data_IF_111233555776
#
_entry.id   IF_111233555776
#
_cell.length_a   1.000
_cell.length_b   1.000
_cell.length_c   1.000
_cell.angle_alpha   90.00
_cell.angle_beta   90.00
_cell.angle_gamma   90.00
#
_symmetry.space_group_name_H-M   'P 1'
#
loop_
_entity.id
_entity.type
_entity.pdbx_description
1 polymer ?
#
# COMPACT_ATOMS: atom_id res chain seq x y z
N UNK A 1 -3.00 31.98 39.60
CA UNK A 1 -2.22 32.88 40.67
C UNK A 1 -1.09 31.76 40.75
N UNK A 2 -0.07 32.63 40.42
CA UNK A 2 1.58 32.02 41.69
C UNK A 2 1.72 30.22 41.84
N UNK A 3 2.94 30.32 41.07
CA UNK A 3 4.43 29.85 41.39
C UNK A 3 4.83 30.29 42.57
N UNK A 4 5.03 28.86 43.74
CA UNK A 4 6.21 29.36 44.58
C UNK A 4 6.81 28.07 45.04
N UNK A 5 8.03 28.09 44.20
CA UNK A 5 9.20 26.99 44.62
C UNK A 5 9.64 27.13 45.65
N UNK A 6 9.71 26.21 47.23
CA UNK A 6 10.32 26.29 48.01
C UNK A 6 10.68 24.55 48.18
N UNK A 7 12.47 24.26 48.16
CA UNK A 7 13.11 23.53 48.48
C UNK A 7 13.27 23.27 49.97
N UNK A 8 13.18 21.97 50.11
CA UNK A 8 14.25 20.91 51.66
C UNK A 8 13.03 19.87 51.64
N UNK A 9 13.70 18.64 51.39
CA UNK A 9 14.11 17.45 51.79
C UNK A 9 13.04 17.10 52.84
N UNK A 10 11.81 15.89 52.03
CA UNK A 10 11.49 14.64 52.87
C UNK A 10 11.17 13.42 51.84
N UNK A 11 11.92 12.78 51.98
CA UNK A 11 12.13 11.58 51.09
C UNK A 11 10.53 11.16 51.37
N UNK A 12 9.72 11.14 49.79
CA UNK A 12 8.56 10.32 49.33
C UNK A 12 9.53 9.24 48.86
N UNK A 13 9.34 8.13 49.02
CA UNK A 13 9.42 7.31 48.11
C UNK A 13 7.77 7.30 47.39
N UNK A 14 8.26 7.12 45.98
CA UNK A 14 7.18 7.21 45.04
C UNK A 14 7.09 5.50 44.86
N UNK A 15 5.93 4.93 45.44
CA UNK A 15 5.81 4.16 44.74
C UNK A 15 5.28 4.20 43.63
N UNK A 16 6.17 4.46 42.35
CA UNK A 16 5.94 3.94 40.91
C UNK A 16 4.87 2.76 41.48
N UNK A 17 3.59 2.92 40.97
CA UNK A 17 2.74 1.97 40.50
C UNK A 17 3.27 1.79 38.82
N UNK A 18 4.05 0.87 38.79
CA UNK A 18 4.49 -0.08 37.80
C UNK A 18 3.17 -0.70 37.29
N UNK A 19 3.02 0.73 35.91
CA UNK A 19 1.75 -0.39 35.12
C UNK A 19 1.92 -1.38 34.61
N UNK A 20 1.67 -2.41 35.24
CA UNK A 20 1.66 -3.93 35.11
C UNK A 20 0.03 -4.19 34.55
N UNK A 21 -0.37 -4.28 33.60
CA UNK A 21 -1.35 -4.61 32.77
C UNK A 21 -1.38 -4.54 31.35
N UNK A 22 -1.08 -5.08 30.59
CA UNK A 22 -1.14 -4.81 28.97
C UNK A 22 -2.68 -4.67 28.98
N UNK A 23 -3.58 -3.98 28.84
CA UNK A 23 -4.80 -3.98 28.65
C UNK A 23 -5.06 -4.21 27.55
N UNK A 24 -4.84 -5.38 26.88
CA UNK A 24 -5.50 -6.32 25.51
C UNK A 24 -6.89 -5.40 25.22
N UNK A 25 -6.63 -5.49 23.93
CA UNK A 25 -7.90 -4.67 23.19
C UNK A 25 -9.38 -5.93 23.37
N UNK A 26 -8.66 -6.85 23.04
CA UNK A 26 -10.05 -8.45 23.27
C UNK A 26 -9.97 -8.41 24.96
N UNK A 27 -11.45 -8.77 25.08
CA UNK A 27 -11.62 -9.70 26.84
C UNK A 27 -10.88 -10.74 26.74
N UNK A 28 -11.13 -11.84 25.43
CA UNK A 28 -10.38 -13.33 25.21
C UNK A 28 -9.88 -12.96 24.80
N UNK A 29 -8.52 -11.99 24.79
CA UNK A 29 -7.54 -11.87 24.07
C UNK A 29 -6.41 -13.22 24.86
N UNK A 30 -5.45 -13.67 24.03
CA UNK A 30 -4.41 -14.65 24.29
C UNK A 30 -3.61 -13.65 24.66
N UNK A 31 -2.77 -13.72 26.18
CA UNK A 31 -2.38 -13.29 26.95
C UNK A 31 -0.85 -13.02 26.16
N UNK A 32 -0.28 -11.76 26.44
CA UNK A 32 1.51 -11.56 26.25
C UNK A 32 2.48 -12.89 25.75
N UNK A 33 1.91 -13.05 27.26
CA UNK A 33 3.44 -14.44 28.03
C UNK A 33 3.01 -15.86 27.30
N UNK A 34 1.60 -15.61 26.94
CA UNK A 34 1.03 -17.16 25.55
C UNK A 34 1.62 -16.89 24.72
N UNK A 35 2.00 -15.59 24.16
CA UNK A 35 1.97 -15.67 22.70
C UNK A 35 3.38 -16.21 21.61
N UNK A 36 3.46 -17.08 21.07
CA UNK A 36 3.88 -17.63 20.19
C UNK A 36 4.85 -16.65 19.65
N UNK A 37 6.62 -16.62 19.37
CA UNK A 37 7.23 -16.69 17.76
C UNK A 37 6.88 -17.84 16.43
N UNK A 38 7.20 -16.80 15.77
CA UNK A 38 8.06 -17.43 14.79
C UNK A 38 9.00 -18.05 14.56
N UNK A 39 9.59 -18.63 13.82
CA UNK A 39 10.73 -19.60 13.61
C UNK A 39 11.64 -18.81 12.60
N UNK A 40 12.82 -18.69 12.37
CA UNK A 40 13.67 -18.50 11.01
C UNK A 40 13.97 -19.59 10.39
N UNK A 41 14.67 -19.81 9.54
CA UNK A 41 15.47 -20.72 9.15
C UNK A 41 16.52 -21.59 9.92
N UNK A 42 17.03 -20.93 10.09
CA UNK A 42 18.03 -21.30 11.67
C UNK A 42 17.66 -21.64 13.09
N UNK A 43 16.18 -21.71 13.14
CA UNK A 43 15.72 -21.79 13.92
C UNK A 43 15.02 -20.81 15.04
N UNK A 44 16.15 -19.52 14.73
CA UNK A 44 15.30 -18.49 15.68
C UNK A 44 14.44 -17.74 16.02
N UNK A 45 14.28 -17.42 17.68
CA UNK A 45 12.51 -17.01 17.39
C UNK A 45 12.38 -15.46 17.49
N UNK A 46 11.74 -15.26 16.34
CA UNK A 46 11.14 -13.88 15.63
C UNK A 46 9.73 -13.31 15.89
N UNK A 47 9.43 -12.31 16.10
CA UNK A 47 8.28 -11.88 15.76
C UNK A 47 7.86 -11.76 13.92
N UNK A 48 6.87 -11.52 13.77
CA UNK A 48 5.89 -11.26 12.95
C UNK A 48 5.84 -10.30 12.38
N UNK A 49 6.77 -9.64 11.91
CA UNK A 49 7.16 -8.34 11.17
C UNK A 49 5.93 -7.47 10.02
N UNK A 50 5.32 -6.06 10.57
CA UNK A 50 4.82 -5.56 9.60
C UNK A 50 5.41 -4.52 8.73
N UNK A 51 5.12 -4.33 7.52
CA UNK A 51 5.54 -3.08 6.83
C UNK A 51 4.28 -2.36 6.88
N UNK A 52 4.87 -1.35 6.96
CA UNK A 52 4.18 0.00 6.98
C UNK A 52 4.37 0.88 5.59
N UNK A 53 3.77 1.68 5.13
CA UNK A 53 3.70 2.75 4.05
C UNK A 53 3.48 4.21 5.34
N UNK A 54 4.01 5.17 4.60
CA UNK A 54 3.84 6.48 5.39
C UNK A 54 2.69 7.25 5.03
N UNK A 55 1.45 6.57 5.54
CA UNK A 55 0.37 6.67 4.67
C UNK A 55 -1.17 6.72 5.74
N UNK A 56 -2.03 7.07 6.42
CA UNK A 56 -2.81 6.76 7.91
C UNK A 56 -3.86 5.37 7.78
N UNK A 57 -3.90 5.26 6.31
CA UNK A 57 -4.81 3.87 6.17
C UNK A 57 -4.04 2.74 6.42
N UNK A 58 -2.73 2.87 6.16
CA UNK A 58 -1.73 1.84 6.17
C UNK A 58 -1.13 1.59 7.49
N UNK A 59 -1.31 2.66 8.44
CA UNK A 59 -1.33 2.87 9.76
C UNK A 59 -2.16 1.68 10.54
N UNK A 60 -3.35 2.54 10.34
CA UNK A 60 -4.69 2.00 10.55
C UNK A 60 -5.38 0.43 10.21
N UNK A 61 -5.18 -0.05 9.07
CA UNK A 61 -4.71 -1.52 9.22
C UNK A 61 -4.23 -2.71 9.59
N UNK A 62 -2.96 -1.99 9.45
CA UNK A 62 -1.83 -2.98 10.55
C UNK A 62 -2.03 -2.70 11.85
N UNK A 63 -2.74 -1.89 12.32
CA UNK A 63 -2.92 -1.82 13.66
C UNK A 63 -3.78 -2.82 13.88
N UNK A 64 -5.15 -2.54 12.87
CA UNK A 64 -6.17 -3.94 12.86
C UNK A 64 -5.58 -5.25 12.69
N UNK A 65 -4.92 -5.84 11.95
CA UNK A 65 -4.30 -6.83 11.31
C UNK A 65 -3.31 -7.64 12.50
N UNK A 66 -2.89 -6.39 13.26
CA UNK A 66 -1.52 -6.64 15.10
C UNK A 66 -2.63 -7.23 15.91
N UNK A 67 -3.61 -6.15 16.09
CA UNK A 67 -4.50 -7.11 17.17
C UNK A 67 -4.97 -8.32 17.08
N UNK A 68 -5.46 -8.38 15.75
CA UNK A 68 -5.98 -10.26 15.32
C UNK A 68 -4.82 -10.65 15.41
N UNK A 69 -3.41 -10.77 15.04
CA UNK A 69 -2.56 -11.66 15.37
C UNK A 69 -2.25 -11.83 16.90
N UNK A 70 -1.85 -10.76 17.39
CA UNK A 70 -1.53 -10.97 18.51
C UNK A 70 -2.60 -11.39 19.84
N UNK A 71 -3.72 -10.98 19.85
CA UNK A 71 -4.58 -11.23 20.34
C UNK A 71 -5.39 -12.80 20.19
N UNK A 72 -6.10 -12.80 19.04
CA UNK A 72 -6.73 -14.06 18.24
C UNK A 72 -5.78 -15.11 18.02
N UNK A 73 -4.64 -15.07 17.37
CA UNK A 73 -3.76 -16.02 16.82
C UNK A 73 -2.79 -16.26 17.66
N UNK A 74 -2.56 -15.15 18.75
CA UNK A 74 -1.81 -15.40 19.76
C UNK A 74 -0.03 -15.09 19.26
N UNK A 75 0.41 -14.47 18.21
CA UNK A 75 1.63 -14.50 17.95
C UNK A 75 2.15 -12.93 18.20
N UNK A 76 3.45 -12.74 18.93
CA UNK A 76 3.81 -11.51 18.68
C UNK A 76 4.29 -11.28 17.46
N UNK A 77 3.81 -9.52 17.38
CA UNK A 77 4.60 -8.85 16.25
C UNK A 77 5.38 -7.61 16.09
N UNK A 78 5.73 -7.30 15.47
CA UNK A 78 7.12 -6.46 15.45
C UNK A 78 6.61 -5.25 14.02
N UNK A 79 6.74 -3.77 14.59
CA UNK A 79 6.71 -2.88 13.32
C UNK A 79 8.29 -2.41 12.92
N UNK A 80 8.23 -2.03 11.54
CA UNK A 80 9.60 -2.02 11.38
C UNK A 80 9.84 -0.14 11.94
N UNK A 81 10.45 0.96 12.16
CA UNK A 81 10.97 1.91 12.72
C UNK A 81 10.78 3.08 11.54
N UNK A 82 11.31 2.36 10.67
CA UNK A 82 11.26 3.53 9.36
C UNK A 82 9.97 2.65 8.23
N UNK A 83 9.05 3.71 7.70
CA UNK A 83 7.93 3.66 6.93
C UNK A 83 8.60 3.85 5.47
N UNK A 84 7.56 2.80 5.13
CA UNK A 84 7.78 3.22 3.33
C UNK A 84 7.52 4.17 2.57
N UNK A 85 8.17 5.17 2.15
CA UNK A 85 7.94 6.71 1.55
C UNK A 85 7.17 6.53 0.10
N UNK A 86 7.08 5.34 -0.15
CA UNK A 86 6.12 5.18 -1.32
C UNK A 86 5.85 3.45 -1.60
N UNK A 87 4.75 2.96 -2.17
CA UNK A 87 4.39 2.50 -2.70
C UNK A 87 4.97 1.05 -3.36
N UNK A 88 6.25 1.76 -4.02
CA UNK A 88 7.34 1.39 -4.60
C UNK A 88 8.54 0.18 -3.74
N UNK A 89 8.04 0.61 -2.36
CA UNK A 89 9.32 0.43 -1.61
C UNK A 89 8.81 -0.95 -0.47
N UNK A 90 7.44 -1.28 -0.89
CA UNK A 90 6.76 -2.15 0.19
C UNK A 90 7.48 -4.09 -0.81
N UNK A 91 7.67 -4.07 -1.93
CA UNK A 91 8.20 -4.97 -2.30
C UNK A 91 9.94 -5.49 -2.14
N UNK A 92 10.30 -4.16 -2.01
CA UNK A 92 11.93 -4.03 -1.22
C UNK A 92 11.95 -4.89 -0.09
N UNK A 93 10.64 -4.17 0.93
CA UNK A 93 10.81 -4.31 2.36
C UNK A 93 10.17 -5.96 2.53
N UNK A 94 9.26 -6.26 1.96
CA UNK A 94 9.42 -7.69 1.86
C UNK A 94 10.07 -9.04 1.18
N UNK A 95 10.97 -8.57 0.44
CA UNK A 95 12.04 -8.63 0.03
C UNK A 95 13.08 -9.00 1.00
N UNK A 96 13.09 -8.22 2.35
CA UNK A 96 14.14 -8.35 3.27
C UNK A 96 15.56 -7.15 2.59
N UNK A 97 15.18 -6.25 1.99
CA UNK A 97 16.62 -5.28 1.26
C UNK A 97 16.60 -4.41 3.07
N UNK A 98 17.48 -4.43 3.07
CA UNK A 98 17.85 -3.91 4.89
C UNK A 98 17.53 -2.19 4.60
N UNK A 99 17.61 -1.74 2.63
CA UNK A 99 17.51 0.16 2.86
C UNK A 99 16.47 0.07 1.76
N UNK A 100 15.07 -0.36 2.07
CA UNK A 100 13.88 -0.45 1.11
C UNK A 100 13.28 1.00 0.54
N UNK A 101 14.28 2.53 1.56
CA UNK A 101 13.80 3.22 0.79
C UNK A 101 14.37 3.83 0.03
N UNK A 102 15.86 2.94 -0.05
CA UNK A 102 16.77 3.70 -1.07
C UNK A 102 16.49 3.74 -2.75
N UNK A 103 16.19 5.05 -3.63
CA UNK A 103 15.65 4.24 -4.92
C UNK A 103 17.09 4.03 -5.37
N UNK A 104 18.04 3.84 -5.39
CA UNK A 104 19.19 3.58 -6.02
C UNK A 104 19.74 2.45 -5.47
N UNK A 105 20.33 2.05 -4.23
CA UNK A 105 20.55 0.92 -4.11
C UNK A 105 20.25 0.44 -2.51
N UNK A 106 18.97 -0.62 -2.75
CA UNK A 106 17.87 -1.17 -2.03
C UNK A 106 18.98 -2.13 -1.15
N UNK A 107 20.02 -2.44 -1.53
CA UNK A 107 20.60 -3.90 -0.79
C UNK A 107 19.70 -4.87 -0.54
N UNK A 108 19.34 -5.42 -1.41
CA UNK A 108 18.55 -6.72 -1.65
C UNK A 108 19.29 -8.07 -1.95
N UNK A 109 18.95 -9.44 -1.12
CA UNK A 109 20.05 -10.37 -1.58
C UNK A 109 20.51 -10.57 0.35
N UNK A 110 20.41 -9.89 0.75
CA UNK A 110 20.81 -10.39 2.38
C UNK A 110 19.78 -11.65 3.06
N UNK A 111 19.89 -12.23 3.10
CA UNK A 111 19.78 -13.42 3.95
C UNK A 111 18.66 -12.83 5.34
N UNK A 112 17.60 -13.68 5.72
CA UNK A 112 16.32 -13.21 6.19
C UNK A 112 15.40 -12.01 6.58
N UNK A 113 14.89 -12.48 5.80
CA UNK A 113 13.42 -11.53 5.85
C UNK A 113 12.84 -11.10 7.16
N UNK A 114 12.81 -10.06 7.55
CA UNK A 114 12.44 -9.76 8.62
C UNK A 114 10.97 -8.87 8.67
N UNK A 115 10.66 -8.09 7.56
CA UNK A 115 9.35 -8.03 7.57
C UNK A 115 8.58 -8.95 6.61
N UNK A 116 7.52 -9.20 7.24
CA UNK A 116 6.53 -10.79 6.28
C UNK A 116 5.39 -10.28 5.88
N UNK A 117 4.91 -9.18 6.52
CA UNK A 117 3.04 -8.81 5.85
C UNK A 117 3.04 -7.16 5.95
N UNK A 118 2.50 -7.21 4.65
CA UNK A 118 2.41 -5.51 4.30
C UNK A 118 0.57 -5.82 3.55
N UNK A 119 -0.39 -4.83 5.13
CA UNK A 119 -2.02 -5.06 4.39
C UNK A 119 -2.75 -3.66 3.77
N UNK A 120 -1.89 -2.69 3.22
CA UNK A 120 -2.19 -1.85 2.48
C UNK A 120 -1.10 -1.82 1.67
N UNK A 121 -1.17 -2.52 0.93
CA UNK A 121 -0.54 -2.59 -0.34
C UNK A 121 -0.60 -2.03 -2.00
N UNK A 122 0.11 -0.89 -2.03
CA UNK A 122 -0.53 -0.60 -3.63
C UNK A 122 0.13 -1.17 -4.58
N UNK A 123 -0.31 -2.29 -5.10
CA UNK A 123 0.55 -3.61 -5.76
C UNK A 123 0.18 -2.97 -7.48
N UNK A 124 -0.60 -2.32 -7.79
CA UNK A 124 -0.92 -1.08 -9.45
C UNK A 124 0.58 -0.63 -9.70
N UNK A 125 0.96 -0.21 -7.96
CA UNK A 125 1.71 1.39 -8.36
C UNK A 125 3.17 0.74 -8.75
N UNK A 126 3.82 -0.77 -8.23
CA UNK A 126 5.04 -1.70 -8.65
C UNK A 126 5.17 -2.89 -9.26
N UNK A 127 3.93 -3.14 -9.65
CA UNK A 127 4.06 -4.36 -11.05
C UNK A 127 5.46 -4.39 -11.54
N UNK A 128 5.95 -3.34 -12.39
CA UNK A 128 7.16 -3.48 -12.95
C UNK A 128 8.17 -3.95 -12.01
N UNK A 129 8.25 -3.38 -10.66
CA UNK A 129 9.29 -3.76 -9.72
C UNK A 129 9.36 -5.00 -9.31
N UNK A 130 8.25 -5.51 -9.24
CA UNK A 130 7.75 -7.25 -9.23
C UNK A 130 8.10 -8.15 -10.41
N UNK A 131 8.27 -7.49 -11.81
CA UNK A 131 8.80 -8.02 -12.98
C UNK A 131 10.22 -8.03 -12.86
N UNK A 132 10.57 -6.94 -12.23
CA UNK A 132 12.22 -6.81 -12.46
C UNK A 132 12.81 -7.79 -11.24
N UNK A 133 12.07 -7.88 -9.92
CA UNK A 133 12.74 -8.62 -8.87
C UNK A 133 12.50 -9.95 -9.72
N UNK A 134 11.25 -10.13 -10.26
CA UNK A 134 11.83 -12.07 -11.01
C UNK A 134 13.29 -11.94 -11.85
N UNK A 135 13.38 -11.10 -12.60
CA UNK A 135 14.54 -11.41 -12.81
C UNK A 135 16.01 -11.88 -12.10
N UNK A 136 15.81 -10.99 -11.22
CA UNK A 136 16.95 -10.46 -10.45
C UNK A 136 17.17 -11.57 -8.59
N UNK A 137 16.06 -11.61 -8.29
CA UNK A 137 15.89 -12.55 -7.20
C UNK A 137 14.56 -13.13 -7.20
N UNK A 138 14.21 -13.91 -7.72
CA UNK A 138 13.08 -14.92 -8.21
C UNK A 138 12.49 -15.67 -6.77
N UNK A 139 13.25 -15.80 -6.00
CA UNK A 139 13.01 -16.76 -4.52
C UNK A 139 12.55 -15.55 -3.32
N UNK A 140 12.94 -14.21 -3.69
CA UNK A 140 12.43 -13.39 -2.73
C UNK A 140 11.18 -12.52 -3.32
N UNK A 141 10.54 -13.50 -3.74
CA UNK A 141 9.09 -12.20 -4.54
C UNK A 141 8.51 -12.00 -3.38
N UNK A 142 7.61 -10.91 -2.89
CA UNK A 142 6.43 -11.23 -2.05
C UNK A 142 5.10 -12.22 -2.68
N UNK A 143 4.52 -12.34 -2.06
CA UNK A 143 3.36 -13.33 -2.90
C UNK A 143 2.10 -12.72 -2.07
N UNK A 144 1.17 -12.02 -3.49
CA UNK A 144 -0.10 -11.52 -3.73
C UNK A 144 -1.28 -12.36 -3.30
N UNK A 145 -1.54 -12.37 -1.39
CA UNK A 145 -2.83 -13.02 -1.19
C UNK A 145 -4.07 -12.09 -1.63
N UNK A 146 -4.55 -11.25 -2.63
CA UNK A 146 -5.53 -11.09 -3.19
C UNK A 146 -5.69 -9.32 -2.35
N UNK A 147 -7.08 -8.96 -2.42
CA UNK A 147 -7.53 -7.25 -2.11
C UNK A 147 -7.50 -7.16 -0.77
N UNK A 148 -7.46 -5.99 -0.38
CA UNK A 148 -8.25 -4.86 0.58
C UNK A 148 -9.67 -5.21 0.88
N UNK A 149 -10.29 -5.64 -0.41
CA UNK A 149 -11.68 -4.96 -0.48
C UNK A 149 -12.20 -4.11 -0.29
N UNK A 150 -11.11 -3.11 -0.69
CA UNK A 150 -11.29 -1.47 -1.65
C UNK A 150 -10.20 -1.47 -2.76
N UNK A 151 -10.52 -0.02 -3.25
CA UNK A 151 -9.72 0.58 -4.74
C UNK A 151 -8.59 1.81 -3.57
N UNK A 152 -7.78 2.03 -4.28
CA UNK A 152 -7.13 3.10 -3.80
C UNK A 152 -7.34 4.24 -5.20
N UNK A 153 -7.88 5.35 -4.85
CA UNK A 153 -7.64 6.52 -6.04
C UNK A 153 -7.10 7.69 -6.04
N UNK A 154 -5.85 7.71 -6.65
CA UNK A 154 -4.76 8.91 -6.88
C UNK A 154 -5.31 10.03 -8.01
N UNK A 155 -5.39 10.97 -8.42
CA UNK A 155 -5.86 11.82 -9.26
C UNK A 155 -5.67 13.10 -8.78
N UNK A 156 -5.74 14.18 -9.61
CA UNK A 156 -6.18 15.77 -9.11
C UNK A 156 -7.39 16.37 -8.87
N UNK A 157 -7.34 16.58 -7.66
CA UNK A 157 -8.48 17.08 -6.81
C UNK A 157 -8.52 18.45 -6.61
N UNK A 158 -9.98 18.88 -6.25
CA UNK A 158 -10.51 20.65 -6.02
C UNK A 158 -10.86 19.82 -4.72
N UNK A 159 -11.04 21.36 -3.61
CA UNK A 159 -12.08 21.36 -2.45
C UNK A 159 -13.53 21.55 -2.83
N UNK A 160 -14.31 20.98 -2.03
CA UNK A 160 -15.89 20.98 -1.67
C UNK A 160 -16.31 22.51 -1.92
N UNK A 161 -15.94 23.45 -1.06
CA UNK A 161 -16.05 24.49 -1.08
C UNK A 161 -15.37 25.44 -2.63
N UNK A 162 -14.58 25.20 -3.21
CA UNK A 162 -14.32 25.74 -4.47
C UNK A 162 -15.02 25.12 -5.74
N UNK A 163 -15.34 23.94 -5.27
CA UNK A 163 -16.39 23.21 -6.14
C UNK A 163 -17.93 24.08 -6.05
N UNK A 164 -18.25 24.03 -4.88
CA UNK A 164 -19.97 24.35 -4.67
C UNK A 164 -20.01 26.04 -5.10
N UNK A 165 -18.69 26.82 -4.76
CA UNK A 165 -18.85 28.08 -5.46
C UNK A 165 -19.25 28.54 -6.55
N UNK A 166 -18.58 27.61 -7.72
CA UNK A 166 -18.30 27.11 -9.02
C UNK A 166 -19.77 26.55 -9.92
N UNK A 167 -20.59 26.06 -8.63
CA UNK A 167 -21.44 25.32 -9.63
C UNK A 167 -22.72 26.23 -8.96
N UNK A 168 -22.66 26.84 -8.06
CA UNK A 168 -23.78 28.14 -7.08
C UNK A 168 -23.82 29.24 -8.26
N UNK A 169 -22.21 29.95 -8.69
CA UNK A 169 -22.75 30.61 -9.08
C UNK A 169 -22.90 30.42 -11.08
N UNK A 170 -22.22 29.75 -11.20
CA UNK A 170 -22.81 29.37 -12.58
C UNK A 170 -22.72 27.97 -13.75
N UNK A 171 -23.03 27.01 -12.33
CA UNK A 171 -23.47 25.43 -12.48
C UNK A 171 -22.08 24.80 -13.36
N UNK A 172 -21.02 25.65 -12.76
CA UNK A 172 -19.95 24.92 -13.46
C UNK A 172 -19.01 23.94 -12.82
N UNK A 173 -19.02 22.68 -13.33
CA UNK A 173 -18.54 21.34 -12.54
C UNK A 173 -17.08 21.34 -12.72
N UNK A 174 -16.37 21.66 -11.98
CA UNK A 174 -14.80 21.52 -11.53
C UNK A 174 -14.56 20.46 -11.21
N UNK A 175 -15.50 19.07 -10.81
CA UNK A 175 -15.25 17.84 -10.44
C UNK A 175 -14.96 17.55 -12.20
N UNK A 176 -15.06 17.66 -13.01
CA UNK A 176 -15.43 16.82 -14.72
C UNK A 176 -14.26 18.17 -15.65
N UNK A 177 -13.03 17.55 -16.06
CA UNK A 177 -12.13 17.83 -16.60
C UNK A 177 -13.00 19.00 -17.68
N UNK A 178 -13.81 18.82 -18.19
CA UNK A 178 -14.33 19.86 -19.02
C UNK A 178 -14.22 21.44 -18.47
N UNK A 179 -14.96 21.34 -17.32
CA UNK A 179 -15.01 22.44 -16.69
C UNK A 179 -14.21 23.54 -16.61
N UNK A 180 -12.84 23.22 -16.70
CA UNK A 180 -11.61 23.49 -16.79
C UNK A 180 -11.30 24.46 -18.63
N UNK A 181 -12.60 24.41 -19.28
CA UNK A 181 -12.08 24.49 -20.70
C UNK A 181 -12.59 25.87 -21.26
N UNK A 182 -11.38 26.72 -21.20
CA UNK A 182 -11.67 28.55 -21.09
C UNK A 182 -12.42 28.78 -22.38
N UNK A 183 -12.72 28.32 -23.48
CA UNK A 183 -14.01 28.76 -24.39
C UNK A 183 -14.96 29.25 -24.31
N UNK A 184 -15.73 28.47 -22.65
CA UNK A 184 -17.06 29.37 -22.27
C UNK A 184 -16.84 29.31 -21.09
N UNK A 185 -15.74 29.27 -20.21
CA UNK A 185 -15.94 29.62 -18.51
C UNK A 185 -14.67 29.88 -18.18
N UNK A 186 -14.73 31.10 -17.23
CA UNK A 186 -13.35 31.18 -16.62
C UNK A 186 -13.29 30.83 -15.57
N UNK A 187 -12.45 29.51 -15.39
CA UNK A 187 -12.41 28.80 -13.87
C UNK A 187 -11.23 29.46 -13.04
N UNK A 188 -10.42 30.04 -13.75
CA UNK A 188 -9.48 31.28 -12.43
C UNK A 188 -10.12 31.43 -11.57
N UNK A 189 -11.04 32.72 -11.67
CA UNK A 189 -11.69 32.95 -11.00
C UNK A 189 -12.07 32.30 -9.17
N UNK A 190 -12.25 31.17 -8.96
CA UNK A 190 -12.36 30.41 -7.95
C UNK A 190 -11.12 30.19 -7.50
N UNK A 191 -9.92 29.80 -8.15
CA UNK A 191 -8.77 29.76 -7.28
C UNK A 191 -7.58 30.82 -6.87
N UNK A 192 -6.44 30.81 -6.19
CA UNK A 192 -5.77 31.73 -6.06
C UNK A 192 -4.38 31.92 -7.24
N UNK A 193 -4.09 33.28 -6.98
CA UNK A 193 -2.90 33.37 -7.78
C UNK A 193 -1.59 32.46 -7.29
N UNK A 194 -1.00 31.51 -8.15
CA UNK A 194 0.07 31.27 -8.06
C UNK A 194 1.53 32.03 -7.29
N UNK A 195 0.89 33.55 -7.06
CA UNK A 195 2.24 34.05 -6.79
C UNK A 195 1.58 34.53 -5.11
N UNK A 196 0.70 33.52 -4.37
CA UNK A 196 0.17 33.35 -3.29
C UNK A 196 0.85 32.40 -2.58
N UNK A 197 1.80 31.82 -3.34
CA UNK A 197 2.35 30.76 -2.85
C UNK A 197 3.99 31.01 -2.82
N UNK A 198 4.18 30.65 -1.44
CA UNK A 198 5.85 31.45 -1.49
C UNK A 198 6.97 30.27 -1.79
N UNK A 199 7.80 30.99 -2.91
CA UNK A 199 8.69 30.04 -3.71
C UNK A 199 9.67 29.12 -2.81
N UNK A 200 9.84 29.71 -1.63
CA UNK A 200 10.50 28.94 -0.64
C UNK A 200 10.18 27.69 0.00
N UNK A 201 8.74 27.26 -0.56
CA UNK A 201 8.06 26.64 -0.29
C UNK A 201 8.25 25.14 -0.64
N UNK A 202 8.79 25.19 -2.41
CA UNK A 202 8.63 24.86 -3.46
C UNK A 202 9.65 24.17 -3.55
N UNK A 203 10.19 22.71 -4.50
CA UNK A 203 11.36 22.30 -4.73
C UNK A 203 11.63 23.01 -5.96
N UNK A 204 12.98 23.34 -6.71
CA UNK A 204 13.46 23.91 -8.08
C UNK A 204 13.56 22.61 -8.56
N UNK A 205 12.85 22.96 -9.80
CA UNK A 205 12.13 21.35 -10.72
C UNK A 205 13.42 20.52 -11.25
N UNK A 206 14.49 21.18 -10.65
CA UNK A 206 15.85 20.33 -11.08
C UNK A 206 16.05 19.33 -10.07
N UNK A 207 14.89 19.41 -9.12
CA UNK A 207 15.30 18.33 -7.75
C UNK A 207 13.76 17.52 -7.62
N UNK A 208 12.92 17.32 -8.92
CA UNK A 208 11.85 17.10 -8.70
C UNK A 208 11.76 16.11 -10.56
N UNK A 209 10.18 15.52 -10.36
CA UNK A 209 10.10 14.48 -11.91
C UNK A 209 10.32 15.74 -13.37
N UNK A 210 10.00 16.56 -13.11
CA UNK A 210 10.45 17.46 -13.78
C UNK A 210 11.43 17.74 -14.83
N UNK A 211 12.95 16.64 -13.91
CA UNK A 211 13.78 16.48 -14.87
C UNK A 211 14.33 15.34 -15.48
N UNK A 212 13.40 14.07 -15.20
CA UNK A 212 12.88 13.31 -15.38
C UNK A 212 13.13 12.77 -17.21
N UNK A 213 14.40 12.52 -17.95
CA UNK A 213 14.17 12.42 -19.38
C UNK A 213 13.25 11.82 -19.95
N UNK A 214 13.07 10.75 -19.90
CA UNK A 214 12.30 9.45 -20.54
C UNK A 214 10.91 9.61 -20.12
N UNK A 215 10.23 10.80 -19.20
CA UNK A 215 9.16 10.78 -19.01
C UNK A 215 8.94 12.49 -19.69
N UNK A 216 9.84 13.29 -19.39
CA UNK A 216 9.38 14.99 -21.05
C UNK A 216 9.68 14.34 -22.32
N UNK A 217 9.88 13.08 -22.66
CA UNK A 217 10.44 12.87 -23.98
C UNK A 217 8.92 12.15 -24.62
N UNK A 218 8.44 10.90 -23.57
CA UNK A 218 7.12 10.64 -23.78
C UNK A 218 5.54 11.78 -23.97
N UNK A 219 5.84 13.07 -22.49
CA UNK A 219 4.99 14.15 -22.71
C UNK A 219 5.32 15.18 -24.24
N UNK A 220 6.49 15.30 -24.90
CA UNK A 220 6.31 15.85 -25.95
C UNK A 220 5.84 15.03 -26.85
N UNK A 221 6.05 13.74 -27.15
CA UNK A 221 5.59 12.72 -28.19
C UNK A 221 4.45 13.00 -28.54
N UNK A 222 3.92 12.60 -27.02
CA UNK A 222 2.07 12.45 -27.37
C UNK A 222 1.50 13.91 -27.29
N UNK A 223 1.78 14.58 -26.82
CA UNK A 223 0.77 15.89 -26.45
C UNK A 223 1.75 17.04 -27.54
N UNK A 224 2.95 16.83 -27.86
CA UNK A 224 3.23 17.65 -29.41
C UNK A 224 3.91 19.23 -28.50
N UNK A 225 3.52 19.42 -26.89
CA UNK A 225 3.95 20.67 -26.40
C UNK A 225 5.69 20.62 -25.97
N UNK A 226 6.19 20.95 -27.29
CA UNK A 226 7.71 21.77 -26.60
C UNK A 226 7.81 22.52 -26.43
N UNK A 227 6.72 23.68 -26.39
CA UNK A 227 7.00 25.03 -25.65
C UNK A 227 6.81 24.98 -24.43
N UNK A 228 6.75 23.74 -23.71
CA UNK A 228 6.45 23.74 -22.17
C UNK A 228 7.80 22.76 -21.65
N UNK A 229 8.78 22.33 -22.97
CA UNK A 229 10.00 21.68 -22.32
C UNK A 229 11.25 22.42 -23.00
N UNK A 230 12.54 22.57 -22.19
CA UNK A 230 13.84 22.62 -22.73
C UNK A 230 14.35 21.39 -22.93
N UNK A 231 15.51 21.73 -23.78
CA UNK A 231 16.28 20.48 -24.40
C UNK A 231 17.80 20.81 -23.26
N UNK A 232 18.14 19.80 -22.60
CA UNK A 232 19.65 19.61 -22.00
C UNK A 232 20.75 19.76 -22.87
N UNK A 233 21.57 20.01 -22.22
CA UNK A 233 22.94 20.18 -23.09
C UNK A 233 23.53 18.32 -23.50
N UNK A 234 22.56 17.87 -22.75
CA UNK A 234 23.17 16.29 -23.15
C UNK A 234 21.95 15.91 -24.11
N UNK A 235 21.12 16.33 -25.21
CA UNK A 235 20.16 16.32 -25.91
C UNK A 235 18.85 15.95 -25.02
N UNK A 236 19.05 15.62 -24.00
CA UNK A 236 17.70 15.30 -23.30
C UNK A 236 16.24 15.97 -23.02
N UNK A 237 15.41 16.05 -22.86
CA UNK A 237 14.10 16.91 -22.25
C UNK A 237 14.14 16.81 -20.80
N UNK A 238 14.18 18.38 -20.33
CA UNK A 238 13.02 18.58 -19.02
C UNK A 238 12.09 20.13 -19.25
N UNK A 239 11.28 19.37 -18.21
CA UNK A 239 10.50 20.89 -18.03
C UNK A 239 11.11 21.70 -17.83
N UNK A 240 10.53 23.04 -18.44
CA UNK A 240 10.61 24.41 -18.62
C UNK A 240 10.44 25.13 -17.55
N UNK A 241 10.63 25.12 -16.54
CA UNK A 241 10.28 25.84 -15.59
C UNK A 241 10.13 27.49 -15.56
N UNK A 242 8.85 28.59 -14.90
CA UNK A 242 8.67 29.74 -14.68
C UNK A 242 9.32 29.83 -13.20
N UNK A 243 9.91 30.86 -13.12
CA UNK A 243 10.93 31.17 -11.43
C UNK A 243 11.36 30.02 -10.94
N UNK A 244 11.67 28.98 -11.76
CA UNK A 244 12.70 27.61 -11.65
C UNK A 244 11.69 26.60 -10.81
N UNK A 245 10.47 26.69 -10.50
CA UNK A 245 9.56 26.44 -9.65
C UNK A 245 8.40 25.83 -10.08
N UNK A 246 7.81 26.47 -11.15
CA UNK A 246 6.48 26.08 -11.86
C UNK A 246 6.31 25.68 -13.18
N UNK A 247 5.83 24.71 -13.48
CA UNK A 247 5.24 23.92 -15.08
C UNK A 247 4.37 24.97 -15.14
N UNK A 248 4.65 25.78 -16.31
CA UNK A 248 3.38 26.29 -17.10
C UNK A 248 2.51 25.93 -18.11
N UNK A 249 1.37 25.47 -18.55
CA UNK A 249 0.43 24.83 -19.17
C UNK A 249 0.00 25.68 -20.40
N UNK A 250 0.14 25.21 -21.55
CA UNK A 250 -0.43 26.25 -22.87
C UNK A 250 -1.27 27.50 -22.59
N UNK A 251 -2.26 27.03 -21.80
CA UNK A 251 -3.68 27.98 -21.73
C UNK A 251 -2.98 28.66 -21.28
N UNK A 252 -2.00 29.08 -20.02
CA UNK A 252 -1.72 30.25 -19.00
C UNK A 252 0.09 30.70 -19.18
N UNK A 253 0.42 30.16 -20.68
CA UNK A 253 1.92 30.25 -20.28
C UNK A 253 1.98 31.75 -20.69
N UNK A 254 1.36 32.84 -21.56
CA UNK A 254 1.57 33.70 -22.08
C UNK A 254 1.23 34.85 -21.46
N UNK A 255 0.52 34.22 -20.17
CA UNK A 255 0.10 35.12 -18.78
C UNK A 255 -0.26 34.20 -17.59
N UNK A 256 0.51 34.14 -16.56
CA UNK A 256 0.87 33.47 -16.02
C UNK A 256 -0.02 33.60 -14.87
N UNK A 257 -0.64 34.76 -14.66
CA UNK A 257 -1.62 35.19 -14.31
C UNK A 257 -3.03 34.64 -14.02
N UNK A 258 -3.19 34.17 -15.08
CA UNK A 258 -4.26 33.55 -15.70
C UNK A 258 -3.98 32.02 -15.05
N UNK A 259 -2.86 31.69 -14.74
CA UNK A 259 -2.79 29.97 -14.09
C UNK A 259 -3.55 29.56 -12.87
N UNK A 260 -4.05 28.42 -12.26
CA UNK A 260 -4.96 27.64 -11.68
C UNK A 260 -3.61 27.13 -11.31
N UNK A 261 -3.18 26.99 -9.96
CA UNK A 261 -2.03 26.66 -9.02
C UNK A 261 -2.39 25.18 -9.06
N UNK A 262 -1.37 24.38 -9.12
CA UNK A 262 -2.08 22.62 -9.02
C UNK A 262 -0.30 22.33 -7.93
N UNK A 263 -0.86 21.43 -7.15
CA UNK A 263 0.23 21.34 -5.57
C UNK A 263 0.25 19.62 -5.86
N UNK A 264 1.57 19.08 -6.10
CA UNK A 264 1.98 17.89 -5.72
C UNK A 264 3.09 18.11 -4.69
N UNK A 265 3.59 17.01 -4.33
CA UNK A 265 4.46 16.38 -3.23
C UNK A 265 5.71 15.15 -3.53
N UNK A 266 6.09 14.81 -2.44
CA UNK A 266 7.30 14.17 -2.61
C UNK A 266 8.27 14.72 -4.02
N UNK A 267 8.82 14.07 -4.62
CA UNK A 267 9.13 14.06 -6.11
C UNK A 267 8.81 14.53 -7.36
N UNK A 268 7.26 14.72 -7.21
CA UNK A 268 6.41 14.96 -8.03
C UNK A 268 5.18 13.40 -8.30
N UNK A 269 4.59 13.42 -7.36
CA UNK A 269 3.61 12.51 -6.98
C UNK A 269 2.44 12.93 -8.44
N UNK A 270 2.42 11.99 -9.73
CA UNK A 270 1.11 12.07 -10.23
C UNK A 270 1.52 13.18 -11.62
N UNK A 271 3.05 13.80 -11.38
CA UNK A 271 3.37 14.79 -12.07
C UNK A 271 3.28 15.08 -13.50
N UNK A 272 3.47 13.93 -14.17
CA UNK A 272 3.33 13.75 -15.62
C UNK A 272 2.34 13.80 -15.81
N UNK A 273 0.90 12.81 -15.26
CA UNK A 273 -0.08 12.64 -15.94
C UNK A 273 -0.93 14.06 -15.61
N UNK A 274 -0.63 15.11 -14.87
CA UNK A 274 -1.28 16.26 -14.42
C UNK A 274 -0.73 16.88 -15.98
N UNK A 275 0.66 17.17 -16.03
CA UNK A 275 0.96 17.93 -17.19
C UNK A 275 0.02 17.11 -18.69
N UNK A 276 0.12 16.43 -18.87
CA UNK A 276 -0.55 15.24 -19.94
C UNK A 276 -2.08 16.09 -19.82
N UNK A 277 -3.04 16.00 -18.62
CA UNK A 277 -4.02 16.28 -18.50
C UNK A 277 -4.17 17.82 -18.64
N UNK A 278 -3.40 18.78 -18.50
CA UNK A 278 -3.41 20.08 -18.36
C UNK A 278 -2.95 20.34 -19.88
N UNK A 279 -2.33 19.82 -20.57
CA UNK A 279 -2.30 20.28 -21.91
C UNK A 279 -2.98 19.76 -22.95
N UNK A 280 -3.66 18.23 -22.53
CA UNK A 280 -4.62 17.87 -23.48
C UNK A 280 -5.52 18.18 -23.71
N UNK A 281 -6.65 19.06 -22.48
CA UNK A 281 -7.89 19.07 -21.81
C UNK A 281 -7.97 20.60 -22.00
N UNK A 282 -6.61 21.15 -22.55
CA UNK A 282 -6.79 22.87 -22.14
C UNK A 282 -7.13 23.13 -20.68
N UNK A 283 -6.29 22.48 -19.63
CA UNK A 283 -7.03 23.54 -18.08
C UNK A 283 -5.46 24.70 -17.96
N UNK A 284 -5.88 25.41 -17.75
CA UNK A 284 -5.01 26.71 -17.24
C UNK A 284 -3.97 26.19 -15.94
N UNK A 285 -3.29 25.58 -16.42
CA UNK A 285 -2.89 25.49 -14.44
C UNK A 285 -1.51 25.66 -14.67
N UNK A 286 -0.89 25.94 -13.56
CA UNK A 286 0.73 26.07 -13.19
C UNK A 286 0.92 24.55 -12.07
N UNK A 287 1.71 24.16 -12.20
CA UNK A 287 1.98 22.48 -11.48
C UNK A 287 3.68 23.40 -10.89
N UNK A 288 3.86 22.96 -9.45
CA UNK A 288 4.48 22.88 -8.58
C UNK A 288 4.63 21.29 -7.77
N UNK A 289 5.89 21.20 -6.76
CA UNK A 289 6.10 20.61 -5.92
C UNK A 289 6.26 21.25 -4.68
N UNK A 290 5.42 20.92 -3.76
CA UNK A 290 5.95 21.65 -2.55
C UNK A 290 7.37 20.64 -2.23
N UNK A 291 8.46 21.24 -1.19
CA UNK A 291 9.35 20.65 -0.84
C UNK A 291 9.43 20.19 0.58
N UNK A 292 8.20 20.30 1.43
CA UNK A 292 8.20 19.08 2.53
C UNK A 292 6.38 18.34 2.76
N UNK A 293 6.33 17.77 3.25
CA UNK A 293 5.00 17.55 3.17
C UNK A 293 4.58 18.65 4.52
N UNK A 294 5.10 18.90 5.32
CA UNK A 294 3.97 19.80 6.00
C UNK A 294 3.57 20.90 4.65
N UNK A 295 4.82 21.73 4.28
CA UNK A 295 4.65 22.63 3.43
C UNK A 295 3.45 22.33 2.54
N UNK A 296 3.54 21.26 2.32
CA UNK A 296 2.14 20.45 0.83
C UNK A 296 0.60 20.83 1.85
N UNK A 297 1.39 20.54 2.60
CA UNK A 297 -0.72 20.53 3.66
C UNK A 297 -0.82 21.25 3.95
N UNK A 298 -0.07 22.61 4.07
CA UNK A 298 -0.64 23.92 4.39
C UNK A 298 -0.24 24.68 3.68
N UNK A 299 -0.18 24.62 2.28
CA UNK A 299 -0.51 25.03 0.79
C UNK A 299 -1.82 24.57 0.45
N UNK A 300 -1.90 23.36 0.40
CA UNK A 300 -3.21 22.73 0.14
C UNK A 300 -4.65 23.16 1.04
N UNK A 301 -4.00 23.43 2.46
CA UNK A 301 -4.82 24.00 3.49
C UNK A 301 -5.49 25.50 3.34
N UNK A 302 -4.69 26.10 2.62
CA UNK A 302 -4.79 27.50 2.72
C UNK A 302 -4.74 28.08 1.13
N UNK A 303 -5.04 27.71 0.61
CA UNK A 303 -5.21 28.42 -0.99
C UNK A 303 -6.19 27.64 -1.82
N UNK A 304 -6.74 28.01 -2.55
CA UNK A 304 -7.55 27.53 -3.42
C UNK A 304 -6.74 27.30 -4.48
N UNK A 305 -6.18 25.92 -4.35
CA UNK A 305 -5.69 25.52 -5.74
C UNK A 305 -6.16 24.15 -6.11
N UNK A 306 -5.72 23.66 -7.40
CA UNK A 306 -5.66 22.00 -7.24
C UNK A 306 -4.36 21.24 -6.51
N UNK A 307 -4.63 19.72 -6.40
CA UNK A 307 -3.97 19.40 -5.95
C UNK A 307 -3.85 17.91 -6.32
N UNK A 308 -2.67 17.53 -5.98
CA UNK A 308 -2.58 15.69 -6.22
C UNK A 308 -3.03 15.27 -5.01
N UNK A 309 -3.94 14.54 -5.12
CA UNK A 309 -4.75 13.25 -3.75
C UNK A 309 -4.72 11.94 -4.07
N UNK A 310 -4.57 11.24 -3.02
CA UNK A 310 -4.94 10.23 -2.94
C UNK A 310 -6.50 9.83 -1.85
N UNK A 311 -6.68 8.80 -2.21
CA UNK A 311 -7.88 8.10 -1.30
C UNK A 311 -7.51 6.32 -0.79
N UNK A 312 -7.81 6.26 0.11
CA UNK A 312 -8.51 6.56 1.34
C UNK A 312 -7.10 7.11 2.61
N UNK A 313 -7.43 8.68 2.55
CA UNK A 313 -6.56 9.26 3.39
C UNK A 313 -7.09 10.58 4.24
N UNK A 314 -7.10 10.71 5.61
CA UNK A 314 -7.78 11.75 6.10
C UNK A 314 -7.38 13.43 5.76
N UNK A 315 -6.19 13.30 5.87
CA UNK A 315 -5.64 14.37 6.04
C UNK A 315 -6.21 15.45 5.12
N UNK A 316 -7.18 15.66 4.38
CA UNK A 316 -8.00 16.96 3.59
C UNK A 316 -9.31 16.27 3.73
N UNK A 317 -9.82 15.87 4.91
CA UNK A 317 -11.13 15.08 4.80
C UNK A 317 -12.15 16.28 4.76
N UNK A 318 -11.64 17.17 5.88
CA UNK A 318 -12.21 18.41 6.49
C UNK A 318 -12.82 19.52 4.69
N UNK A 319 -11.85 19.33 3.91
CA UNK A 319 -11.93 19.95 2.73
C UNK A 319 -13.10 19.29 1.96
N UNK A 320 -13.32 18.06 2.38
CA UNK A 320 -14.29 17.04 1.40
C UNK A 320 -13.64 17.31 -0.35
N UNK A 321 -12.21 16.87 -0.34
CA UNK A 321 -11.64 16.59 -1.56
C UNK A 321 -12.45 15.60 -2.72
N UNK A 322 -13.05 16.56 -3.73
CA UNK A 322 -13.40 15.85 -4.54
C UNK A 322 -12.18 15.60 -5.97
N UNK A 323 -12.41 14.51 -6.64
CA UNK A 323 -11.42 13.34 -7.58
C UNK A 323 -12.05 14.72 -9.32
N UNK A 324 -11.16 15.33 -9.94
CA UNK A 324 -11.33 15.49 -11.19
C UNK A 324 -11.58 14.23 -11.97
N UNK A 325 -13.03 14.46 -12.42
CA UNK A 325 -13.09 13.08 -13.95
C UNK A 325 -12.40 13.01 -14.79
N UNK A 326 -11.60 12.47 -15.32
CA UNK A 326 -10.60 12.48 -16.75
C UNK A 326 -11.55 11.29 -17.72
N UNK A 327 -11.24 11.27 -19.22
CA UNK A 327 -11.32 10.39 -19.31
C UNK A 327 -11.11 8.73 -19.44
N UNK A 328 -12.18 7.64 -18.99
CA UNK A 328 -11.44 6.54 -18.68
C UNK A 328 -10.03 5.50 -18.97
N UNK A 329 -9.23 5.28 -18.10
CA UNK A 329 -8.25 4.59 -18.01
C UNK A 329 -8.03 3.96 -19.14
N UNK A 330 -6.98 3.43 -20.03
CA UNK A 330 -6.53 3.20 -20.86
C UNK A 330 -5.11 1.81 -20.29
N UNK A 331 -5.03 1.13 -19.87
CA UNK A 331 -4.34 0.46 -19.76
C UNK A 331 -2.97 0.38 -20.91
N UNK A 332 -3.59 -0.04 -22.24
CA UNK A 332 -2.80 -0.20 -23.31
C UNK A 332 -2.00 1.46 -23.86
N UNK A 333 -2.86 2.27 -23.16
CA UNK A 333 -2.31 3.92 -23.83
C UNK A 333 -0.96 4.19 -22.74
N UNK A 334 -1.31 3.97 -21.44
CA UNK A 334 -0.12 3.95 -20.32
C UNK A 334 1.08 3.18 -20.13
N UNK A 335 0.96 1.76 -20.69
CA UNK A 335 2.34 1.40 -21.40
C UNK A 335 2.86 2.05 -22.28
N UNK A 336 2.40 2.80 -23.05
CA UNK A 336 3.04 3.08 -23.81
C UNK A 336 3.79 4.79 -23.53
N UNK A 337 3.38 4.98 -21.93
CA UNK A 337 3.87 5.97 -21.50
C UNK A 337 3.14 7.45 -22.07
N UNK A 338 1.73 6.87 -22.63
CA UNK A 338 0.59 8.03 -22.80
C UNK A 338 -0.34 8.21 -21.85
N UNK A 339 -0.41 9.35 -20.90
CA UNK A 339 -1.20 9.21 -19.72
C UNK A 339 -2.42 10.24 -19.79
N UNK A 340 -2.64 10.43 -21.02
CA UNK A 340 -3.99 11.36 -21.34
C UNK A 340 -5.08 10.94 -20.49
N UNK A 341 -5.53 9.52 -20.48
CA UNK A 341 -6.46 9.36 -19.97
C UNK A 341 -6.67 8.98 -18.25
N UNK A 342 -7.62 8.89 -17.51
CA UNK A 342 -7.33 8.88 -16.17
C UNK A 342 -6.28 8.19 -15.69
N UNK A 343 -5.83 8.02 -14.55
CA UNK A 343 -4.83 6.90 -14.03
C UNK A 343 -5.41 5.80 -14.01
N UNK A 344 -4.99 4.40 -13.78
CA UNK A 344 -5.67 3.20 -13.26
C UNK A 344 -5.90 3.67 -11.97
N UNK A 345 -7.57 3.04 -11.46
CA UNK A 345 -7.68 3.10 -10.18
C UNK A 345 -6.49 1.74 -9.50
N UNK A 346 -6.14 2.25 -8.08
CA UNK A 346 -4.80 1.07 -7.37
C UNK A 346 -5.73 0.35 -6.83
N UNK A 347 -5.50 -0.63 -7.44
CA UNK A 347 -5.53 -2.42 -6.75
C UNK A 347 -4.92 -2.16 -5.30
N UNK A 348 -5.25 -1.97 -3.77
CA UNK A 348 -4.88 -1.82 -3.12
C UNK A 348 -5.04 -2.86 -2.39
N UNK A 349 -3.69 -3.88 -2.94
CA UNK A 349 -3.51 -5.86 -2.78
C UNK A 349 -3.31 -5.58 -1.04
N UNK A 350 -4.22 -6.66 -0.42
CA UNK A 350 -3.89 -7.55 0.59
C UNK A 350 -2.64 -8.19 0.21
N UNK A 351 -1.73 -8.95 1.46
CA UNK A 351 -1.57 -10.11 1.68
C UNK A 351 -2.32 -10.52 2.45
N UNK A 352 -3.82 -10.83 2.07
CA UNK A 352 -5.09 -11.68 2.64
C UNK A 352 -5.92 -10.63 2.88
N UNK A 353 -7.18 -11.25 2.78
CA UNK A 353 -8.83 -11.04 3.39
C UNK A 353 -9.67 -9.91 2.67
N UNK A 354 -10.51 -10.48 2.02
CA UNK A 354 -11.63 -9.47 1.13
C UNK A 354 -12.53 -8.60 1.69
N UNK A 355 -13.01 -7.18 1.41
CA UNK A 355 -14.14 -6.81 2.01
C UNK A 355 -14.23 -6.07 3.01
N UNK A 356 -13.14 -4.77 2.74
CA UNK A 356 -12.75 -3.59 4.00
C UNK A 356 -13.09 -2.34 3.51
N UNK A 357 -14.09 -2.41 2.44
CA UNK A 357 -14.04 -1.12 1.48
C UNK A 357 -14.99 0.00 2.46
N UNK A 358 -15.75 0.04 3.03
CA UNK A 358 -16.39 1.18 3.31
C UNK A 358 -16.99 1.72 4.30
N UNK A 359 -15.70 1.51 5.51
CA UNK A 359 -15.41 1.60 6.66
C UNK A 359 -14.04 2.53 7.09
N UNK A 360 -13.29 1.96 5.76
CA UNK A 360 -11.77 2.56 6.63
C UNK A 360 -11.76 4.12 6.54
N UNK A 361 -12.71 4.77 5.70
CA UNK A 361 -13.08 6.35 5.69
C UNK A 361 -13.27 6.60 6.79
N UNK A 362 -14.20 6.04 7.51
CA UNK A 362 -15.01 6.58 8.36
C UNK A 362 -14.30 6.71 9.84
N UNK A 363 -13.27 5.63 9.81
CA UNK A 363 -12.03 5.09 11.35
C UNK A 363 -10.94 6.50 10.90
N UNK A 364 -10.64 6.50 9.64
CA UNK A 364 -9.54 7.63 9.41
C UNK A 364 -10.21 9.03 9.58
N UNK A 365 -11.51 9.38 9.76
CA UNK A 365 -12.77 10.49 10.21
C UNK A 365 -12.15 10.50 11.58
N UNK A 366 -12.21 9.34 12.41
CA UNK A 366 -12.59 9.14 13.82
C UNK A 366 -11.12 9.38 13.98
N UNK A 367 -9.94 8.96 13.87
CA UNK A 367 -8.53 9.25 13.93
C UNK A 367 -8.45 10.88 13.27
N UNK A 368 -8.81 11.39 12.82
CA UNK A 368 -8.42 12.59 12.16
C UNK A 368 -9.22 13.37 13.42
N UNK A 369 -10.64 13.27 13.69
CA UNK A 369 -11.18 13.79 15.14
C UNK A 369 -9.97 13.83 16.64
N UNK A 370 -9.29 13.55 16.64
CA UNK A 370 -8.04 13.09 17.85
C UNK A 370 -7.89 11.80 19.00
N UNK A 371 -9.27 11.03 17.99
CA UNK A 371 -8.89 9.56 18.77
C UNK A 371 -7.77 8.89 18.35
N UNK A 372 -6.66 8.22 19.30
CA UNK A 372 -5.57 7.86 19.12
C UNK A 372 -6.35 6.36 18.07
N UNK A 373 -4.85 6.26 16.88
CA UNK A 373 -5.14 5.48 15.68
C UNK A 373 -5.74 3.67 16.76
N UNK A 374 -5.16 3.51 17.76
CA UNK A 374 -5.07 1.95 18.15
C UNK A 374 -6.26 2.03 19.00
N UNK A 375 -6.95 3.23 19.56
CA UNK A 375 -8.06 3.24 20.16
C UNK A 375 -9.43 2.45 18.85
N UNK A 376 -9.06 3.26 17.77
CA UNK A 376 -10.05 3.53 16.55
C UNK A 376 -9.93 1.90 16.45
N UNK A 377 -8.72 1.37 15.77
CA UNK A 377 -9.06 0.15 15.63
C UNK A 377 -9.13 -1.38 16.46
N UNK A 378 -9.03 -0.84 18.21
CA UNK A 378 -9.34 -1.90 19.32
C UNK A 378 -11.25 -1.95 18.92
N UNK A 379 -11.47 -0.38 18.71
CA UNK A 379 -12.86 -0.37 19.02
C UNK A 379 -13.51 -1.25 17.26
N UNK A 380 -12.72 -1.22 16.16
CA UNK A 380 -13.38 -1.36 15.16
C UNK A 380 -12.98 -3.36 15.01
N UNK A 381 -12.21 -3.87 15.55
CA UNK A 381 -11.76 -5.07 15.75
C UNK A 381 -12.98 -5.97 16.97
N UNK A 382 -13.70 -4.78 18.05
CA UNK A 382 -14.58 -5.19 19.09
C UNK A 382 -15.90 -5.49 17.94
N UNK A 383 -16.17 -4.18 17.48
CA UNK A 383 -17.47 -4.25 17.00
C UNK A 383 -17.77 -5.37 15.35
N UNK A 384 -16.73 -5.46 15.20
CA UNK A 384 -16.33 -6.39 13.87
C UNK A 384 -16.38 -7.71 14.25
N UNK A 385 -16.62 -8.62 15.49
CA UNK A 385 -16.25 -9.41 15.32
C UNK A 385 -16.51 -10.79 14.29
N UNK A 386 -17.66 -10.52 13.87
CA UNK A 386 -18.52 -11.55 13.03
C UNK A 386 -17.62 -11.73 11.79
N UNK A 387 -16.78 -10.97 11.70
CA UNK A 387 -16.44 -10.21 10.13
C UNK A 387 -15.64 -11.32 10.08
N UNK A 388 -14.37 -10.86 11.14
CA UNK A 388 -12.82 -11.21 10.96
C UNK A 388 -13.03 -12.64 11.53
N UNK A 389 -13.92 -13.09 12.27
CA UNK A 389 -14.03 -14.90 12.61
C UNK A 389 -14.12 -15.24 11.53
N UNK A 390 -14.49 -15.11 9.97
CA UNK A 390 -14.72 -15.75 9.19
C UNK A 390 -13.01 -15.50 8.11
N UNK A 391 -12.06 -14.78 8.66
CA UNK A 391 -11.04 -14.40 8.07
C UNK A 391 -10.03 -15.61 8.58
N UNK A 392 -9.95 -16.27 9.99
CA UNK A 392 -9.31 -17.04 10.84
C UNK A 392 -9.22 -17.91 10.09
N UNK A 393 -7.80 -19.03 9.84
CA UNK A 393 -7.76 -19.65 8.55
C UNK A 393 -8.09 -21.08 10.08
N UNK A 394 -9.19 -21.42 9.02
CA UNK A 394 -9.78 -22.77 9.58
C UNK A 394 -8.86 -24.03 9.70
N UNK A 395 -8.65 -24.47 10.72
CA UNK A 395 -7.17 -25.47 11.24
C UNK A 395 -7.03 -26.40 10.50
N UNK A 396 -8.23 -26.52 9.59
CA UNK A 396 -8.09 -27.85 8.58
C UNK A 396 -8.05 -27.52 7.32
N UNK A 397 -7.75 -26.25 7.14
CA UNK A 397 -7.57 -25.92 5.54
C UNK A 397 -6.14 -26.03 5.12
N UNK A 398 -5.56 -27.63 5.03
CA UNK A 398 -4.12 -27.59 5.02
C UNK A 398 -3.73 -26.92 3.65
N UNK A 399 -2.28 -26.79 3.44
CA UNK A 399 -1.49 -26.25 2.62
C UNK A 399 -0.79 -27.15 1.93
N UNK A 400 -0.46 -26.85 0.17
CA UNK A 400 0.62 -27.50 0.27
C UNK A 400 2.04 -28.03 0.48
N UNK A 401 1.86 -29.49 0.45
CA UNK A 401 3.02 -30.25 1.52
C UNK A 401 2.09 -30.62 3.01
N UNK A 402 1.19 -30.28 3.26
CA UNK A 402 0.27 -30.50 4.77
C UNK A 402 -0.87 -31.41 3.99
N UNK A 403 -1.64 -32.40 5.31
CA UNK A 403 -2.94 -32.98 5.00
C UNK A 403 -3.45 -32.94 6.45
N UNK A 404 -4.94 -33.24 6.08
CA UNK A 404 -5.73 -33.16 7.49
C UNK A 404 -5.31 -34.53 8.08
N UNK A 405 -5.35 -34.17 9.31
CA UNK A 405 -4.95 -34.84 10.81
C UNK A 405 -5.90 -35.07 11.81
N UNK A 406 -5.90 -35.78 12.47
CA UNK A 406 -6.90 -35.74 13.82
C UNK A 406 -5.99 -35.26 14.71
N UNK A 407 -6.82 -35.02 15.90
CA UNK A 407 -5.83 -34.70 17.26
C UNK A 407 -4.75 -35.81 17.95
N UNK A 408 -4.78 -36.88 17.52
CA UNK A 408 -3.43 -37.41 17.37
C UNK A 408 -2.30 -37.58 16.30
N UNK A 409 -2.57 -36.92 15.80
CA UNK A 409 -1.48 -36.24 14.71
C UNK A 409 -1.56 -37.42 13.14
N UNK A 410 -2.54 -38.33 13.41
CA UNK A 410 -2.80 -39.21 12.27
C UNK A 410 -3.54 -38.55 11.20
N UNK A 411 -3.25 -39.35 9.86
CA UNK A 411 -4.06 -38.87 8.70
C UNK A 411 -5.02 -39.04 8.38
N UNK A 412 -6.05 -38.11 8.08
CA UNK A 412 -7.86 -38.67 7.90
C UNK A 412 -8.01 -38.17 6.21
N UNK A 413 -8.93 -38.25 5.74
CA UNK A 413 -9.22 -38.46 4.35
C UNK A 413 -10.41 -37.51 4.55
N UNK A 414 -11.25 -36.87 5.62
CA UNK A 414 -12.36 -36.32 5.40
C UNK A 414 -12.26 -35.23 6.79
N UNK A 415 -12.37 -34.29 6.22
CA UNK A 415 -12.43 -32.56 7.41
C UNK A 415 -12.88 -32.77 8.63
N UNK A 416 -14.69 -33.19 8.93
CA UNK A 416 -14.85 -33.74 9.86
C UNK A 416 -14.07 -34.38 10.58
N UNK A 417 -13.13 -35.63 10.31
CA UNK A 417 -12.64 -36.01 11.29
C UNK A 417 -10.58 -35.73 11.83
N UNK A 418 -11.21 -33.81 11.01
CA UNK A 418 -9.67 -33.77 11.21
C UNK A 418 -9.76 -32.56 12.17
N UNK A 419 -8.64 -32.24 12.94
CA UNK A 419 -8.44 -30.83 13.80
C UNK A 419 -7.27 -30.38 13.48
N UNK A 420 -6.39 -30.71 12.94
CA UNK A 420 -5.06 -29.60 12.85
C UNK A 420 -4.77 -30.23 11.27
N UNK A 421 -3.82 -30.16 10.66
CA UNK A 421 -2.80 -30.15 9.30
C UNK A 421 -1.56 -30.49 9.86
N UNK A 422 -1.46 -31.90 9.38
CA UNK A 422 -0.01 -32.57 9.58
C UNK A 422 1.00 -32.36 8.24
N UNK A 423 2.42 -32.74 8.63
CA UNK A 423 2.74 -32.69 6.91
C UNK A 423 2.86 -33.86 6.91
N UNK A 424 2.37 -34.55 5.16
CA UNK A 424 2.76 -35.18 4.34
C UNK A 424 4.08 -36.53 4.75
N UNK A 425 4.11 -37.50 5.60
CA UNK A 425 5.32 -38.15 5.69
C UNK A 425 5.41 -38.80 4.50
N UNK A 426 7.34 -39.30 4.13
CA UNK A 426 7.44 -40.04 3.69
C UNK A 426 6.55 -41.36 2.63
N UNK A 427 6.27 -41.61 1.78
CA UNK A 427 5.13 -42.76 1.25
C UNK A 427 4.13 -41.92 0.86
N UNK A 428 4.02 -40.68 1.19
CA UNK A 428 2.57 -39.96 0.83
C UNK A 428 2.83 -38.94 -0.09
N UNK A 429 1.78 -37.88 -0.89
CA UNK A 429 2.03 -36.59 -1.10
C UNK A 429 0.56 -35.90 -0.74
N UNK A 430 0.62 -34.87 -1.05
CA UNK A 430 -0.20 -34.05 -0.66
C UNK A 430 -1.23 -33.50 -1.94
N UNK A 431 -2.34 -33.99 -1.70
CA UNK A 431 -3.05 -33.84 -2.98
C UNK A 431 -4.18 -32.74 -2.43
N UNK A 432 -4.51 -31.94 -3.24
CA UNK A 432 -5.80 -31.35 -3.08
C UNK A 432 -7.30 -32.39 -2.75
N UNK A 433 -7.77 -31.30 -1.95
CA UNK A 433 -9.70 -31.72 -1.38
C UNK A 433 -9.89 -30.42 -1.26
N UNK A 434 -11.34 -30.86 -2.14
CA UNK A 434 -12.65 -29.80 -2.38
C UNK A 434 -13.59 -30.22 -1.03
N UNK A 435 -13.94 -29.48 -0.18
CA UNK A 435 -15.30 -29.52 0.72
C UNK A 435 -15.70 -28.57 0.69
N UNK A 436 -16.13 -28.15 1.85
CA UNK A 436 -16.53 -26.38 2.24
C UNK A 436 -15.66 -25.56 2.13
N UNK A 437 -14.05 -25.74 1.44
CA UNK A 437 -13.44 -25.13 0.87
C UNK A 437 -12.00 -26.02 0.19
N UNK A 438 -11.41 -25.26 -0.22
CA UNK A 438 -9.60 -26.06 -0.85
C UNK A 438 -9.57 -26.28 0.51
N UNK A 439 -9.04 -27.86 0.60
CA UNK A 439 -8.23 -28.48 1.49
C UNK A 439 -6.94 -28.88 0.86
N UNK A 440 -6.18 -29.80 1.90
CA UNK A 440 -5.06 -30.95 1.40
C UNK A 440 -4.68 -32.07 2.05
N UNK A 441 -5.18 -33.27 1.37
CA UNK A 441 -5.12 -34.78 2.34
C UNK A 441 -3.73 -35.28 1.95
N UNK A 442 -2.97 -36.28 2.68
CA UNK A 442 -1.80 -37.21 2.63
C UNK A 442 -1.97 -38.61 2.18
N UNK A 443 -2.43 -38.88 1.16
CA UNK A 443 -2.71 -39.79 0.16
C UNK A 443 -1.06 -40.36 -0.40
N UNK A 444 -1.56 -41.82 0.45
CA UNK A 444 -0.53 -42.53 -0.26
C UNK A 444 0.14 -42.85 -1.10
N UNK A 445 1.34 -43.05 -1.90
CA UNK A 445 1.78 -43.57 -3.25
C UNK A 445 1.42 -44.52 -3.61
N UNK A 446 0.62 -45.04 -5.15
CA UNK A 446 0.08 -45.98 -5.32
C UNK A 446 1.36 -47.29 -5.82
N UNK A 447 0.89 -48.25 -5.63
CA UNK A 447 2.21 -49.43 -6.48
C UNK A 447 2.37 -49.14 -7.87
N UNK A 448 3.51 -49.20 -8.24
CA UNK A 448 4.64 -48.13 -9.12
C UNK A 448 4.98 -46.86 -9.20
N UNK A 449 4.97 -46.59 -8.21
CA UNK A 449 4.97 -45.02 -7.14
C UNK A 449 5.42 -45.45 -5.90
N UNK A 450 7.02 -44.44 -5.55
CA UNK A 450 7.37 -43.49 -4.33
C UNK A 450 7.52 -42.24 -4.07
N UNK A 451 7.87 -42.13 -2.78
CA UNK A 451 8.21 -40.83 -2.38
C UNK A 451 9.15 -40.61 -1.26
N UNK A 452 10.23 -40.35 -1.12
CA UNK A 452 11.07 -40.16 -0.07
C UNK A 452 10.86 -39.42 0.71
N UNK A 453 10.49 -37.99 0.38
CA UNK A 453 10.33 -36.60 1.02
C UNK A 453 9.30 -36.28 1.67
N UNK A 454 9.24 -36.05 2.71
CA UNK A 454 8.39 -35.80 3.33
C UNK A 454 7.57 -33.97 2.78
N UNK A 455 6.59 -33.83 2.77
CA UNK A 455 5.96 -32.64 2.04
C UNK A 455 5.78 -32.31 0.40
N UNK A 456 5.73 -33.70 -0.13
CA UNK A 456 5.87 -34.11 -1.65
C UNK A 456 4.38 -33.77 -2.11
N UNK A 457 4.13 -33.27 -3.13
CA UNK A 457 2.94 -32.74 -3.75
C UNK A 457 2.86 -33.84 -5.21
N UNK A 458 3.63 -35.00 -4.77
CA UNK A 458 3.58 -36.02 -5.91
C UNK A 458 4.38 -37.00 -5.69
N UNK A 459 3.82 -38.47 -6.02
CA UNK A 459 4.75 -39.76 -6.46
C UNK A 459 5.50 -39.95 -7.59
N UNK A 460 6.72 -40.56 -7.36
CA UNK A 460 8.00 -40.63 -8.70
C UNK A 460 7.55 -42.18 -8.54
N UNK A 461 7.38 -42.17 -10.22
CA UNK A 461 7.45 -43.85 -11.29
C UNK A 461 8.97 -44.06 -10.20
N UNK A 462 8.25 -45.64 -10.21
CA UNK A 462 9.48 -46.91 -10.11
C UNK A 462 10.24 -46.41 -11.28
N UNK A 463 11.42 -46.23 -11.12
CA UNK A 463 12.52 -46.48 -12.35
C UNK A 463 12.75 -47.82 -13.37
N UNK A 464 12.72 -48.61 -14.33
CA UNK A 464 13.09 -49.56 -14.98
C UNK A 464 14.13 -50.46 -14.07
N UNK A 465 13.40 -51.51 -14.04
CA UNK A 465 14.24 -51.96 -13.12
C UNK A 465 13.72 -52.55 -11.84
N UNK A 466 13.11 -51.60 -10.99
CA UNK A 466 12.80 -51.56 -9.64
C UNK A 466 10.94 -51.44 -9.87
N UNK A 467 10.44 -51.94 -8.72
CA UNK A 467 9.66 -51.99 -8.45
C UNK A 467 8.80 -51.88 -7.30
N UNK A 468 7.75 -51.72 -6.74
CA UNK A 468 6.97 -51.50 -5.59
C UNK A 468 5.44 -52.17 -5.35
N UNK A 469 5.08 -53.41 -4.76
CA UNK A 469 3.30 -54.17 -4.92
C UNK A 469 2.46 -53.19 -3.62
N UNK A 470 2.89 -52.59 -2.81
CA UNK A 470 2.57 -51.94 -1.46
C UNK A 470 2.61 -50.32 -1.76
N UNK A 471 1.16 -49.78 -1.51
CA UNK A 471 0.83 -48.59 -0.87
C UNK A 471 1.81 -47.65 -0.26
N UNK A 472 2.13 -46.49 -0.15
CA UNK A 472 2.67 -45.45 0.75
C UNK A 472 4.46 -45.92 1.02
N UNK A 473 4.70 -46.48 -0.54
CA UNK A 473 6.43 -46.64 -0.03
C UNK A 473 7.05 -45.52 -0.29
N UNK A 474 8.63 -45.48 0.35
CA UNK A 474 9.41 -44.61 0.07
C UNK A 474 10.63 -44.66 -0.50
N UNK A 475 10.72 -45.66 -1.07
CA UNK A 475 11.19 -45.68 -1.98
C UNK A 475 10.89 -47.12 -2.76
N UNK A 476 11.65 -47.39 -4.45
CA UNK A 476 10.80 -48.23 -5.16
C UNK A 476 12.13 -49.44 -4.77
N UNK A 477 11.95 -50.81 -4.88
CA UNK A 477 13.25 -52.16 -4.99
C UNK A 477 13.39 -52.27 -5.93
#
# INVERSE_FOLDING_TARGET
MTFLCGLFFRVTICLLASRSASTTCLPEAIPEFERAFIKTLDGTDIPIGFFQGAWESSYLTSDIARILVEEVLGYHTWIHPEDGRSAVTSPYALAGCLDFNNATNQQCGINETRLHVCVDCWSASYASVVEEMKETFPHLIPVDLGSMGYEGEESMYVTKAVLQQALDAEGLALDFYRGYNLTHHNPKQYFDSIDTINLADLFPCEETDFYKPESMAAYARWTGDAAGLQVLANGNYAAKCHAGKWWISPQCRSDTSTCIPVITAGVGWKLQAMMFWSTTYGLPTAIAVANSWGNYVAIVSTTRSLYYWWVPDATFITQQPHSITFPPYSATEWAQGNMRTAASGTYISKAVSSNFANQVMDLLLTIASGTLRYDVACQWVRDNKQRWQDWLPIETNCITGFGLADAAGNFVMDRANATSCEVCTPGRYSQEYLDTGVTRRCVLCVPGTSQEKSAATSCTPCQPGSYTDTDGRETCN
#
